data_IF_485774067013
#
_entry.id   IF_485774067013
#
_cell.length_a   1.000
_cell.length_b   1.000
_cell.length_c   1.000
_cell.angle_alpha   90.00
_cell.angle_beta   90.00
_cell.angle_gamma   90.00
#
_symmetry.space_group_name_H-M   'P 1'
#
loop_
_entity.id
_entity.type
_entity.pdbx_description
1 polymer ?
#
# COMPACT_ATOMS: atom_id res chain seq x y z
N UNK A 1 -5.02 -6.04 3.34
CA UNK A 1 -4.42 -4.95 3.62
C UNK A 1 -2.50 -4.86 3.67
N UNK A 2 -1.95 -3.98 2.93
CA UNK A 2 -0.62 -3.98 2.86
C UNK A 2 -0.04 -2.81 3.71
N UNK A 3 1.57 -3.07 4.12
CA UNK A 3 1.93 -2.10 5.41
C UNK A 3 3.43 -2.54 4.99
N UNK A 4 4.22 -0.77 4.21
CA UNK A 4 5.59 -1.55 3.52
C UNK A 4 6.35 0.14 4.82
N UNK A 5 7.30 -0.80 5.67
CA UNK A 5 8.45 0.38 6.57
C UNK A 5 9.00 0.97 5.54
N UNK A 6 9.26 2.09 6.03
CA UNK A 6 10.52 3.14 5.75
C UNK A 6 11.62 2.48 6.18
N UNK A 7 12.75 2.17 5.20
CA UNK A 7 14.14 1.57 5.45
C UNK A 7 15.46 2.74 6.19
N UNK A 8 14.76 3.81 6.27
CA UNK A 8 15.28 5.21 6.71
C UNK A 8 15.58 4.96 8.63
N UNK A 9 16.37 5.31 8.64
CA UNK A 9 16.18 5.55 10.08
C UNK A 9 15.29 6.17 11.39
N UNK A 10 14.78 7.39 10.23
CA UNK A 10 13.66 8.19 10.64
C UNK A 10 12.83 8.66 9.59
N UNK A 11 11.91 8.35 9.73
CA UNK A 11 10.50 8.63 8.77
C UNK A 11 10.02 9.81 8.15
N UNK A 12 10.18 10.14 7.02
CA UNK A 12 9.67 11.26 6.54
C UNK A 12 8.21 11.54 6.87
N UNK A 13 7.36 10.49 7.08
CA UNK A 13 6.10 10.62 7.19
C UNK A 13 5.03 9.70 6.67
N UNK A 14 3.82 9.29 7.04
CA UNK A 14 3.35 8.18 6.66
C UNK A 14 2.59 8.63 4.97
N UNK A 15 2.24 7.77 4.00
CA UNK A 15 1.28 7.74 2.96
C UNK A 15 0.45 6.36 3.01
N UNK A 16 -1.13 6.90 2.84
CA UNK A 16 -1.85 6.08 2.38
C UNK A 16 -2.18 6.05 1.01
N UNK A 17 -1.97 4.98 0.51
CA UNK A 17 -1.96 4.68 -0.79
C UNK A 17 -3.41 4.22 -1.40
N UNK A 18 -4.58 4.71 -2.05
CA UNK A 18 -6.03 4.29 -2.21
C UNK A 18 -5.85 3.61 -3.89
N UNK A 19 -6.39 2.36 -3.49
CA UNK A 19 -6.22 1.61 -4.82
C UNK A 19 -7.28 1.73 -5.86
N UNK A 20 -7.18 1.47 -7.10
CA UNK A 20 -8.42 1.58 -8.28
C UNK A 20 -9.51 0.92 -8.41
N UNK A 21 -10.31 0.65 -9.28
CA UNK A 21 -11.18 -0.35 -9.35
C UNK A 21 -10.48 -1.54 -9.28
N UNK A 22 -9.53 -2.13 -9.40
CA UNK A 22 -9.08 -3.82 -9.38
C UNK A 22 -8.57 -4.34 -8.28
N UNK A 23 -8.47 -3.25 -6.58
CA UNK A 23 -8.77 -4.13 -5.76
C UNK A 23 -6.44 -3.69 -5.57
N UNK A 24 -6.22 -4.53 -4.50
CA UNK A 24 -4.40 -4.52 -4.45
C UNK A 24 -4.52 -5.26 -5.69
N UNK A 25 -2.95 -4.52 -6.33
CA UNK A 25 -2.56 -5.42 -7.55
C UNK A 25 -1.33 -5.20 -7.00
N UNK A 26 -0.19 -6.22 -7.92
CA UNK A 26 1.26 -5.94 -8.22
C UNK A 26 1.59 -4.33 -8.21
N UNK A 27 0.81 -3.60 -9.27
CA UNK A 27 1.00 -1.99 -9.04
C UNK A 27 0.96 -1.25 -7.65
N UNK A 28 -0.22 -1.90 -7.13
CA UNK A 28 -0.68 -0.78 -6.22
C UNK A 28 1.05 -1.24 -4.97
N UNK A 29 1.30 -2.65 -4.67
CA UNK A 29 2.20 -3.09 -4.22
C UNK A 29 3.43 -2.27 -4.43
N UNK A 30 3.90 -1.78 -5.52
CA UNK A 30 4.82 -1.22 -6.30
C UNK A 30 4.68 -0.10 -6.25
N UNK A 31 3.87 0.78 -5.99
CA UNK A 31 3.58 1.94 -5.80
C UNK A 31 4.48 2.32 -4.28
N UNK A 32 3.68 1.23 -3.14
CA UNK A 32 3.81 1.66 -2.22
C UNK A 32 5.28 1.34 -1.72
N UNK A 33 6.12 0.47 -2.50
CA UNK A 33 7.48 0.44 -2.35
C UNK A 33 8.02 1.68 -2.95
N UNK A 34 7.43 2.20 -4.22
CA UNK A 34 8.70 3.24 -4.17
C UNK A 34 8.42 4.31 -2.94
N UNK A 35 7.81 5.00 -2.40
CA UNK A 35 7.48 5.77 -1.66
C UNK A 35 7.83 5.04 -0.37
N UNK A 36 8.19 3.70 -0.10
CA UNK A 36 8.99 3.11 1.17
C UNK A 36 10.20 3.44 0.78
N UNK A 37 10.70 3.18 -0.23
CA UNK A 37 12.43 3.20 -0.58
C UNK A 37 12.41 5.31 -0.48
N UNK A 38 11.66 5.59 -0.79
CA UNK A 38 12.01 7.24 -0.76
C UNK A 38 11.79 7.96 0.92
N UNK A 39 11.42 6.55 1.69
CA UNK A 39 11.46 7.65 3.40
C UNK A 39 10.47 7.71 3.70
N UNK A 40 9.01 7.03 3.19
CA UNK A 40 7.95 6.96 3.59
C UNK A 40 6.99 6.05 4.04
N UNK A 41 6.46 5.63 5.38
CA UNK A 41 5.52 4.55 5.45
C UNK A 41 4.80 4.30 4.78
N UNK A 42 4.14 3.70 4.21
CA UNK A 42 3.20 3.50 3.64
C UNK A 42 2.21 2.52 3.82
N UNK A 43 0.73 2.66 3.45
CA UNK A 43 -0.32 1.58 3.63
C UNK A 43 -1.09 1.86 2.69
N UNK A 44 -1.40 0.63 1.88
CA UNK A 44 -2.75 0.17 1.35
C UNK A 44 -3.86 -0.33 2.11
N UNK A 45 -5.06 -0.13 2.46
CA UNK A 45 -6.07 -0.45 2.68
C UNK A 45 -7.10 -1.27 2.05
N UNK A 46 -7.28 -2.64 1.91
CA UNK A 46 -8.06 -3.29 1.41
C UNK A 46 -9.19 -3.36 0.89
N UNK A 47 -9.36 -2.31 -0.05
CA UNK A 47 -11.17 -1.21 0.34
C UNK A 47 -11.77 -2.74 -0.08
N UNK A 48 -12.18 -3.52 -0.63
CA UNK A 48 -12.74 -4.47 -0.92
C UNK A 48 -12.95 -5.15 -0.21
N UNK A 49 -12.25 -5.60 0.66
CA UNK A 49 -12.24 -7.13 1.96
C UNK A 49 -13.72 -6.57 2.54
N UNK A 50 -14.35 -5.43 2.50
CA UNK A 50 -15.83 -4.65 3.05
C UNK A 50 -16.89 -5.14 2.34
N UNK A 51 -16.90 -5.70 1.01
CA UNK A 51 -17.75 -6.45 0.23
C UNK A 51 -17.62 -7.80 -0.08
N UNK A 52 -16.42 -8.74 -0.17
CA UNK A 52 -15.65 -9.50 0.10
C UNK A 52 -13.87 -9.95 0.04
N UNK A 53 -13.53 -10.67 0.81
CA UNK A 53 -12.60 -10.86 0.77
C UNK A 53 -11.67 -11.43 -0.28
N UNK A 54 -10.06 -11.16 -0.80
CA UNK A 54 -9.97 -11.75 -1.48
C UNK A 54 -10.85 -11.87 -3.25
N UNK A 55 -11.74 -11.20 -3.43
CA UNK A 55 -12.57 -10.99 -5.14
C UNK A 55 -11.78 -10.93 -6.01
N UNK A 56 -10.45 -10.29 -6.20
CA UNK A 56 -9.57 -10.69 -7.36
C UNK A 56 -8.29 -11.84 -7.48
N UNK A 57 -8.10 -12.42 -8.42
CA UNK A 57 -7.08 -13.33 -8.43
C UNK A 57 -6.06 -13.31 -8.45
#
# INVERSE_FOLDING_TARGET
MLIFPSPQNEEKGSIIVIQEIFGITSHIESVCQSFANEGYKTIAPALFDRFEKNIFP
#
